data_IF_490014290676
#
_entry.id   IF_490014290676
#
_cell.length_a   1.000
_cell.length_b   1.000
_cell.length_c   1.000
_cell.angle_alpha   90.00
_cell.angle_beta   90.00
_cell.angle_gamma   90.00
#
_symmetry.space_group_name_H-M   'P 1'
#
loop_
_entity.id
_entity.type
_entity.pdbx_description
1 polymer ?
#
# COMPACT_ATOMS: atom_id res chain seq x y z
N UNK A 1 -23.84 -3.64 12.83
CA UNK A 1 -22.37 -4.15 13.07
C UNK A 1 -21.57 -4.16 11.84
N UNK A 2 -20.70 -3.28 11.67
CA UNK A 2 -19.41 -3.28 10.58
C UNK A 2 -19.63 -2.31 9.51
N UNK A 3 -19.85 -0.95 9.76
CA UNK A 3 -19.68 -0.11 8.35
C UNK A 3 -18.21 0.39 8.86
N UNK A 4 -17.85 0.65 9.57
CA UNK A 4 -16.40 0.69 10.46
C UNK A 4 -15.29 0.83 9.40
N UNK A 5 -14.86 -0.56 8.96
CA UNK A 5 -13.46 -1.24 8.14
C UNK A 5 -13.45 -0.41 7.04
N UNK A 6 -14.88 -0.07 6.29
CA UNK A 6 -14.29 0.41 4.68
C UNK A 6 -14.09 1.70 4.76
N UNK A 7 -14.80 2.90 5.56
CA UNK A 7 -14.14 4.16 5.93
C UNK A 7 -12.49 4.00 6.38
N UNK A 8 -12.25 3.16 7.23
CA UNK A 8 -11.12 3.72 7.55
C UNK A 8 -10.06 2.38 6.44
N UNK A 9 -10.65 1.93 5.76
CA UNK A 9 -9.37 1.40 4.72
C UNK A 9 -9.16 2.59 3.88
N UNK A 10 -10.04 3.49 3.53
CA UNK A 10 -10.30 4.42 2.40
C UNK A 10 -9.31 4.99 3.08
N UNK A 11 -9.36 5.71 3.65
CA UNK A 11 -8.14 6.80 5.01
C UNK A 11 -6.90 5.97 5.09
N UNK A 12 -6.71 4.76 5.13
CA UNK A 12 -5.71 4.30 5.43
C UNK A 12 -4.78 4.47 3.91
N UNK A 13 -5.64 3.92 2.94
CA UNK A 13 -5.08 4.28 1.46
C UNK A 13 -4.74 4.81 1.25
N UNK A 14 -5.24 6.05 1.33
CA UNK A 14 -5.07 7.17 1.09
C UNK A 14 -3.61 8.62 2.07
N UNK A 15 -3.32 8.03 3.11
CA UNK A 15 -2.74 8.11 4.02
C UNK A 15 -1.55 7.40 4.05
N UNK A 16 -1.65 5.68 3.31
CA UNK A 16 -0.25 5.05 2.76
C UNK A 16 -0.13 5.68 1.43
N UNK A 17 -0.79 5.68 0.63
CA UNK A 17 -0.33 6.46 -0.70
C UNK A 17 0.35 7.69 -0.82
N UNK A 18 -0.02 8.61 -0.30
CA UNK A 18 0.73 10.08 0.08
C UNK A 18 1.95 9.76 0.89
N UNK A 19 2.69 8.52 1.38
CA UNK A 19 3.93 8.23 2.14
C UNK A 19 4.71 6.90 1.15
N UNK A 20 4.04 6.56 0.47
CA UNK A 20 4.53 5.42 -0.68
C UNK A 20 5.21 5.93 -2.05
N UNK A 21 3.89 6.60 -2.55
CA UNK A 21 4.26 7.34 -4.10
C UNK A 21 5.30 8.13 -4.23
N UNK A 22 6.02 8.29 -3.32
CA UNK A 22 7.66 9.10 -2.91
C UNK A 22 8.50 7.89 -3.24
N UNK A 23 8.25 7.04 -2.73
CA UNK A 23 9.50 5.94 -2.58
C UNK A 23 9.78 4.96 -3.51
N UNK A 24 11.07 5.31 -4.32
CA UNK A 24 11.40 4.85 -5.56
C UNK A 24 10.85 3.33 -5.56
N UNK A 25 10.38 2.82 -6.10
CA UNK A 25 10.06 1.23 -6.79
C UNK A 25 8.44 0.96 -6.26
N UNK A 26 8.02 2.16 -6.05
CA UNK A 26 6.11 1.61 -5.67
C UNK A 26 5.67 2.36 -7.03
N UNK A 27 4.65 1.44 -7.45
CA UNK A 27 4.23 1.71 -8.75
C UNK A 27 2.74 2.89 -8.42
N UNK A 28 2.37 2.23 -7.34
CA UNK A 28 0.82 2.43 -6.62
C UNK A 28 0.44 1.79 -5.81
N UNK A 29 -0.69 2.21 -5.06
CA UNK A 29 -1.54 1.52 -3.74
C UNK A 29 -2.99 1.33 -4.01
N UNK A 30 -3.39 0.03 -3.94
CA UNK A 30 -5.16 -0.36 -4.21
C UNK A 30 -5.40 -0.68 -2.61
N UNK A 31 -6.89 -0.83 -3.13
CA UNK A 31 -7.83 -1.72 -1.90
C UNK A 31 -8.67 -2.78 -2.52
N UNK A 32 -8.11 -4.24 -1.98
CA UNK A 32 -8.73 -5.48 -2.70
C UNK A 32 -9.36 -5.83 -1.53
N UNK A 33 -10.87 -5.48 -1.46
CA UNK A 33 -12.13 -6.03 -0.45
C UNK A 33 -11.52 -5.35 0.76
N UNK A 34 -10.69 -6.10 1.79
CA UNK A 34 -10.47 -5.68 3.31
C UNK A 34 -8.75 -5.47 3.33
N UNK A 35 -8.45 -5.38 1.99
CA UNK A 35 -6.77 -5.70 2.42
C UNK A 35 -6.25 -4.23 1.49
N UNK A 36 -5.03 -3.73 1.89
CA UNK A 36 -4.01 -3.10 0.75
C UNK A 36 -3.21 -3.65 -0.04
N UNK A 37 -2.97 -3.54 -1.31
CA UNK A 37 -2.15 -4.21 -1.89
C UNK A 37 -1.46 -2.83 -2.29
N UNK A 38 0.27 -2.71 -2.24
CA UNK A 38 0.90 -2.21 -2.16
C UNK A 38 1.53 -2.76 -3.79
N UNK A 39 2.27 -1.85 -5.11
CA UNK A 39 1.80 -2.46 -6.00
C UNK A 39 3.35 -1.80 -6.38
N UNK A 40 4.39 -2.70 -6.99
CA UNK A 40 5.71 -2.58 -7.02
C UNK A 40 6.31 -2.86 -8.37
N UNK A 41 6.91 -1.49 -8.80
CA UNK A 41 7.68 -1.62 -10.15
C UNK A 41 8.30 -2.91 -10.27
N UNK A 42 9.32 -2.97 -9.17
CA UNK A 42 10.38 -4.57 -8.85
C UNK A 42 9.81 -4.67 -7.57
N UNK A 43 10.61 -6.21 -7.35
CA UNK A 43 10.91 -7.06 -6.45
C UNK A 43 11.65 -6.42 -5.35
N UNK A 44 11.41 -5.39 -4.87
CA UNK A 44 12.30 -4.84 -3.99
C UNK A 44 12.01 -5.10 -2.37
N UNK A 45 12.95 -6.00 -1.86
CA UNK A 45 12.68 -6.26 -0.52
C UNK A 45 13.01 -4.65 0.58
N UNK A 46 13.68 -3.79 0.18
CA UNK A 46 13.78 -2.78 0.78
C UNK A 46 12.58 -2.27 0.76
N UNK A 47 11.91 -2.01 -0.18
CA UNK A 47 10.59 -1.56 -0.81
C UNK A 47 9.40 -2.07 0.16
N UNK A 48 9.25 -3.35 0.44
CA UNK A 48 8.30 -4.27 0.84
C UNK A 48 8.52 -3.53 3.03
N UNK A 49 9.62 -4.10 3.38
CA UNK A 49 10.09 -3.72 4.29
C UNK A 49 9.73 -1.99 4.61
N UNK A 50 9.92 -1.14 3.86
CA UNK A 50 9.50 0.30 4.19
C UNK A 50 8.02 0.63 4.44
N UNK A 51 7.12 0.20 3.61
CA UNK A 51 5.95 -0.19 3.42
C UNK A 51 5.24 -0.72 4.18
N UNK A 52 5.82 -1.75 4.94
CA UNK A 52 5.40 -2.56 6.43
C UNK A 52 5.69 -1.70 7.66
N UNK A 53 6.57 -1.19 7.55
CA UNK A 53 6.98 0.28 8.48
C UNK A 53 6.27 1.41 8.56
N UNK A 54 6.06 2.03 7.63
CA UNK A 54 5.01 3.21 7.09
C UNK A 54 3.27 2.39 7.26
N UNK A 55 3.08 1.15 6.96
CA UNK A 55 1.63 1.04 7.88
C UNK A 55 1.69 0.67 9.15
N UNK A 56 2.56 0.02 10.07
CA UNK A 56 2.77 -0.02 10.99
C UNK A 56 3.04 1.63 11.97
N UNK A 57 3.67 2.61 11.48
CA UNK A 57 3.74 3.68 12.05
C UNK A 57 2.35 4.29 11.89
N UNK A 58 1.86 4.20 10.80
CA UNK A 58 0.34 4.80 10.93
C UNK A 58 -0.68 4.05 11.43
N UNK A 59 -0.31 3.01 12.26
CA UNK A 59 -1.76 2.40 13.66
C UNK A 59 -1.95 1.58 12.34
N UNK A 60 -2.09 0.52 11.02
CA UNK A 60 -2.64 0.40 10.15
C UNK A 60 -2.63 -1.51 10.38
N UNK A 61 -3.75 -1.67 10.76
CA UNK A 61 -3.81 -3.39 11.17
C UNK A 61 -4.70 -4.08 10.10
N UNK A 62 -4.69 -3.01 8.69
CA UNK A 62 -5.37 -4.29 7.94
C UNK A 62 -4.01 -4.78 7.16
N UNK A 63 -4.02 -5.88 6.54
CA UNK A 63 -3.27 -7.19 5.81
C UNK A 63 -2.87 -6.09 4.73
N UNK A 64 -1.09 -5.92 4.66
CA UNK A 64 -0.84 -5.33 3.50
C UNK A 64 -0.07 -7.03 2.45
N UNK A 65 -0.85 -6.35 1.34
CA UNK A 65 -0.05 -6.98 0.46
C UNK A 65 0.43 -6.53 -0.87
N UNK A 66 1.64 -7.36 -1.52
CA UNK A 66 2.78 -6.99 -2.10
C UNK A 66 2.33 -7.54 -3.66
N UNK A 67 2.48 -6.59 -4.48
CA UNK A 67 2.28 -7.20 -5.65
C UNK A 67 3.51 -6.47 -6.38
N UNK A 68 4.18 -7.41 -7.73
CA UNK A 68 4.73 -6.61 -8.47
C UNK A 68 4.29 -6.04 -9.80
N UNK A 69 3.83 -5.22 -10.43
CA UNK A 69 3.12 -5.01 -11.45
C UNK A 69 4.14 -5.40 -12.66
N UNK A 70 5.44 -4.66 -12.37
CA UNK A 70 6.53 -4.99 -13.57
C UNK A 70 6.64 -3.15 -13.51
N UNK A 71 7.70 -3.04 -14.38
CA UNK A 71 7.55 -1.11 -14.74
C UNK A 71 6.51 -0.98 -15.26
N UNK A 72 5.37 0.06 -14.61
CA UNK A 72 4.86 0.76 -14.93
C UNK A 72 4.51 1.69 -16.16
N UNK A 73 5.32 1.40 -17.65
CA UNK A 73 5.33 2.45 -18.25
C UNK A 73 4.08 3.32 -18.45
N UNK A 74 4.66 4.15 -18.06
CA UNK A 74 3.85 5.69 -18.14
C UNK A 74 3.92 6.11 -19.58
N UNK A 75 2.78 5.47 -20.41
CA UNK A 75 2.62 6.00 -22.07
C UNK A 75 2.19 7.03 -21.99
#
# INVERSE_FOLDING_TARGET
MATADSSNLADAKRKLSGRLLDETGVSGVGLRKDRLVVYLAVDDPAVRRRAEEVARRLGLTAPLVFEVTGELRKH
#
